data_IF_526097172523
#
_entry.id   IF_526097172523
#
_cell.length_a   1.000
_cell.length_b   1.000
_cell.length_c   1.000
_cell.angle_alpha   90.00
_cell.angle_beta   90.00
_cell.angle_gamma   90.00
#
_symmetry.space_group_name_H-M   'P 1'
#
loop_
_entity.id
_entity.type
_entity.pdbx_description
1 polymer ?
#
# COMPACT_ATOMS: atom_id res chain seq x y z
N UNK A 1 12.25 -17.71 3.84
CA UNK A 1 10.42 -17.59 4.53
C UNK A 1 10.55 -16.50 5.72
N UNK A 2 9.99 -15.53 5.69
CA UNK A 2 10.00 -14.90 6.74
C UNK A 2 8.19 -14.70 7.24
N UNK A 3 8.43 -14.75 8.64
CA UNK A 3 7.78 -14.95 9.98
C UNK A 3 6.44 -13.48 9.68
N UNK A 4 5.35 -13.80 9.06
CA UNK A 4 4.76 -12.71 9.32
C UNK A 4 3.21 -13.21 9.48
N UNK A 5 2.24 -12.43 10.12
CA UNK A 5 0.86 -12.70 10.23
C UNK A 5 -0.17 -12.81 9.17
N UNK A 6 -0.06 -14.04 8.32
CA UNK A 6 -0.47 -14.45 7.18
C UNK A 6 -1.68 -14.81 7.19
N UNK A 7 -2.47 -15.45 7.81
CA UNK A 7 -3.44 -16.43 8.18
C UNK A 7 -4.83 -15.13 8.50
N UNK A 8 -6.04 -15.14 8.06
CA UNK A 8 -7.20 -14.34 8.10
C UNK A 8 -7.35 -14.75 9.30
N UNK A 9 -7.79 -16.39 9.32
CA UNK A 9 -8.97 -16.53 10.12
C UNK A 9 -8.33 -18.13 11.45
N UNK A 10 -7.63 -18.79 10.71
CA UNK A 10 -6.67 -20.13 11.11
C UNK A 10 -5.60 -20.51 10.50
N UNK A 11 -4.67 -20.70 11.53
CA UNK A 11 -3.30 -21.07 10.91
C UNK A 11 -3.53 -22.05 9.58
N UNK A 12 -2.58 -22.09 8.66
CA UNK A 12 -2.79 -23.02 7.34
C UNK A 12 -3.56 -22.12 6.17
N UNK A 13 -4.05 -21.17 5.94
CA UNK A 13 -5.39 -20.77 5.19
C UNK A 13 -3.82 -20.15 4.11
N UNK A 14 -2.88 -19.24 4.44
CA UNK A 14 -2.66 -18.51 3.27
C UNK A 14 -1.22 -18.66 3.41
N UNK A 15 -0.47 -18.96 2.61
CA UNK A 15 1.05 -18.03 2.10
C UNK A 15 0.64 -16.85 1.13
N UNK A 16 2.07 -16.10 1.82
CA UNK A 16 2.06 -14.56 1.26
C UNK A 16 3.28 -15.17 0.23
N UNK A 17 2.78 -15.20 -1.85
CA UNK A 17 3.89 -15.12 -2.45
C UNK A 17 4.34 -13.57 -2.95
N UNK A 18 4.09 -12.66 -2.80
CA UNK A 18 4.23 -11.55 -3.14
C UNK A 18 3.24 -10.06 -2.51
N UNK A 19 3.50 -9.17 -2.54
CA UNK A 19 3.13 -8.04 -1.78
C UNK A 19 2.54 -7.11 -2.90
N UNK A 20 1.61 -5.87 -2.55
CA UNK A 20 1.70 -4.61 -3.99
C UNK A 20 2.49 -3.70 -3.27
N UNK A 21 3.15 -2.75 -3.91
CA UNK A 21 3.83 -1.57 -3.97
C UNK A 21 2.82 -0.64 -3.46
N UNK A 22 3.59 -0.07 -2.76
CA UNK A 22 3.12 1.34 -1.70
C UNK A 22 3.59 2.61 -1.60
N UNK A 23 3.42 3.40 -2.41
CA UNK A 23 3.27 4.94 -2.73
C UNK A 23 2.86 5.81 -1.76
N UNK A 24 3.43 7.29 -0.91
CA UNK A 24 2.46 7.65 -0.20
C UNK A 24 2.78 9.27 -1.38
N UNK A 25 2.12 10.40 -1.26
CA UNK A 25 2.22 11.54 -1.60
C UNK A 25 1.58 12.45 -1.10
N UNK A 26 2.64 13.43 -0.53
CA UNK A 26 1.69 15.12 -0.06
C UNK A 26 1.82 15.74 -0.82
N UNK A 27 0.93 16.63 -1.09
CA UNK A 27 0.43 17.46 -2.46
C UNK A 27 0.50 18.57 -1.36
N UNK A 28 0.99 19.67 -1.67
CA UNK A 28 0.83 21.06 -1.35
C UNK A 28 0.56 22.05 -2.38
N UNK A 29 -0.45 22.79 -2.56
CA UNK A 29 -0.97 23.93 -3.73
C UNK A 29 -0.43 24.96 -2.66
N UNK A 30 0.26 25.87 -3.47
CA UNK A 30 0.44 27.01 -3.16
C UNK A 30 -0.44 28.33 -4.16
N UNK A 31 -1.18 29.25 -3.35
CA UNK A 31 -2.00 30.28 -4.39
C UNK A 31 -1.73 31.53 -3.55
N UNK A 32 -2.34 32.42 -3.53
CA UNK A 32 -3.02 33.97 -3.37
C UNK A 32 -4.23 34.10 -2.55
N UNK A 33 -3.03 34.41 -0.38
CA UNK A 33 -4.41 34.99 0.05
C UNK A 33 -4.94 35.98 0.08
N UNK A 34 -6.11 36.52 -0.31
CA UNK A 34 -6.96 36.89 -0.36
C UNK A 34 -8.47 37.21 0.37
N UNK A 35 -9.39 38.61 0.55
CA UNK A 35 -10.62 38.72 1.22
C UNK A 35 -11.30 38.03 0.16
N UNK A 36 -12.17 37.14 0.27
CA UNK A 36 -13.61 36.35 -0.19
C UNK A 36 -14.28 37.61 -1.21
N UNK A 37 -14.45 38.64 -0.71
CA UNK A 37 -15.03 39.31 -1.73
C UNK A 37 -14.37 39.76 -2.63
N UNK A 38 -13.14 39.59 -2.88
CA UNK A 38 -12.59 40.50 -4.00
C UNK A 38 -11.55 39.45 -4.48
N UNK A 39 -12.60 38.27 -5.60
CA UNK A 39 -11.45 36.54 -5.23
C UNK A 39 -10.81 37.39 -6.57
N UNK A 40 -10.87 37.97 -7.50
CA UNK A 40 -10.11 38.68 -8.76
C UNK A 40 -8.73 38.75 -8.23
N UNK A 41 -8.21 39.51 -6.56
CA UNK A 41 -7.24 39.71 -6.23
C UNK A 41 -6.14 38.55 -5.29
N UNK A 42 -7.17 37.38 -5.41
CA UNK A 42 -6.64 36.42 -4.55
C UNK A 42 -6.73 34.48 -5.89
N UNK A 43 -5.96 33.36 -5.46
CA UNK A 43 -5.78 32.38 -6.00
C UNK A 43 -6.30 31.63 -5.17
N UNK A 44 -7.38 30.87 -5.38
CA UNK A 44 -7.63 30.16 -4.09
C UNK A 44 -7.01 29.06 -4.33
N UNK A 45 -6.83 28.16 -3.24
CA UNK A 45 -5.77 27.01 -3.42
C UNK A 45 -6.99 25.64 -2.95
N UNK A 46 -7.70 25.78 -2.09
CA UNK A 46 -8.90 25.14 -1.85
C UNK A 46 -9.26 24.98 -2.95
N UNK A 47 -9.83 25.19 -4.33
CA UNK A 47 -10.73 25.35 -5.42
C UNK A 47 -9.57 24.64 -6.00
N UNK A 48 -8.42 24.45 -5.80
CA UNK A 48 -7.79 24.05 -6.98
C UNK A 48 -7.54 22.65 -6.51
N UNK A 49 -6.52 22.22 -5.22
CA UNK A 49 -6.86 21.10 -4.86
C UNK A 49 -7.92 19.97 -4.95
N UNK A 50 -9.50 20.41 -4.32
CA UNK A 50 -10.48 19.61 -4.74
C UNK A 50 -10.49 19.38 -6.35
N UNK A 51 -10.04 19.98 -7.51
CA UNK A 51 -10.00 19.76 -8.63
C UNK A 51 -8.91 18.77 -8.71
N UNK A 52 -7.78 18.83 -8.24
CA UNK A 52 -6.86 17.81 -8.53
C UNK A 52 -6.93 16.18 -8.01
N UNK A 53 -7.78 16.84 -6.30
CA UNK A 53 -8.59 15.49 -5.65
C UNK A 53 -9.38 14.62 -6.85
N UNK A 54 -10.28 15.75 -7.73
CA UNK A 54 -11.54 14.81 -8.03
C UNK A 54 -10.74 13.74 -9.32
N UNK A 55 -9.84 14.80 -10.03
CA UNK A 55 -9.10 14.02 -11.37
C UNK A 55 -8.43 13.01 -10.96
N UNK A 56 -7.38 12.91 -9.69
CA UNK A 56 -6.80 11.56 -9.20
C UNK A 56 -8.24 10.38 -8.54
N UNK A 57 -9.19 10.80 -8.17
CA UNK A 57 -10.33 9.90 -7.89
C UNK A 57 -10.61 8.74 -8.84
N UNK A 58 -10.60 9.81 -10.52
CA UNK A 58 -11.15 9.31 -11.61
C UNK A 58 -9.86 8.08 -12.36
N UNK A 59 -8.88 8.50 -11.43
CA UNK A 59 -7.74 7.28 -12.60
C UNK A 59 -8.25 6.05 -12.16
N UNK A 60 -8.10 5.86 -13.65
CA UNK A 60 -8.58 4.09 -13.41
C UNK A 60 -6.56 3.76 -13.96
N UNK A 61 -6.17 2.92 -12.87
CA UNK A 61 -4.89 2.31 -13.15
C UNK A 61 -5.07 1.42 -14.15
N UNK A 62 -5.40 0.25 -13.77
CA UNK A 62 -5.43 -0.93 -13.93
C UNK A 62 -6.97 -1.81 -13.59
N UNK A 63 -6.86 -3.44 -14.04
CA UNK A 63 -7.60 -3.89 -13.77
C UNK A 63 -7.20 -5.47 -12.85
N UNK A 64 -5.86 -4.99 -12.78
CA UNK A 64 -5.79 -6.22 -11.88
C UNK A 64 -5.08 -7.03 -12.82
N UNK A 65 -4.34 -8.22 -11.72
CA UNK A 65 -3.60 -9.39 -12.24
C UNK A 65 -4.39 -11.02 -11.78
N UNK A 66 -3.81 -11.96 -12.79
CA UNK A 66 -3.85 -13.16 -11.98
C UNK A 66 -3.78 -13.32 -10.85
N UNK A 67 -2.63 -12.33 -10.12
CA UNK A 67 -2.45 -12.29 -8.78
C UNK A 67 -2.51 -11.37 -8.10
N UNK A 68 -2.75 -9.95 -8.17
CA UNK A 68 -2.80 -8.86 -7.86
C UNK A 68 -4.38 -8.39 -8.10
N UNK A 69 -4.60 -7.67 -7.15
CA UNK A 69 -5.85 -6.95 -7.23
C UNK A 69 -5.81 -5.75 -8.10
N UNK A 70 -6.79 -4.82 -8.26
CA UNK A 70 -6.65 -3.19 -8.94
C UNK A 70 -5.31 -2.28 -8.34
N UNK A 71 -4.55 -1.93 -9.22
CA UNK A 71 -4.46 -0.66 -8.02
C UNK A 71 -5.11 0.79 -8.01
N UNK A 72 -5.04 1.13 -6.71
CA UNK A 72 -5.81 1.86 -6.22
C UNK A 72 -5.61 3.16 -5.71
N UNK A 73 -5.75 4.36 -5.39
CA UNK A 73 -5.49 5.36 -4.81
C UNK A 73 -6.50 5.95 -4.01
N UNK A 74 -6.16 6.11 -2.89
CA UNK A 74 -6.98 6.48 -1.71
C UNK A 74 -6.68 7.75 -0.83
N UNK A 75 -7.03 9.20 -0.66
CA UNK A 75 -6.97 10.24 -0.23
C UNK A 75 -7.18 10.33 1.38
N UNK A 76 -6.20 10.21 1.84
CA UNK A 76 -5.75 9.63 3.14
C UNK A 76 -6.01 11.00 4.15
N UNK A 77 -5.65 12.63 3.91
CA UNK A 77 -5.88 13.63 4.54
C UNK A 77 -5.80 14.79 3.80
N UNK A 78 -6.91 15.70 4.00
CA UNK A 78 -6.75 17.00 3.54
C UNK A 78 -6.67 18.21 4.55
N UNK A 79 -5.99 18.86 4.46
CA UNK A 79 -5.51 19.95 5.40
C UNK A 79 -5.62 21.28 5.08
N UNK A 80 -6.56 22.17 5.22
CA UNK A 80 -6.28 23.55 5.18
C UNK A 80 -6.37 24.46 6.21
N UNK A 81 -5.12 25.26 6.27
CA UNK A 81 -5.01 25.70 7.60
C UNK A 81 -5.55 27.18 7.37
N UNK A 82 -7.19 27.33 7.68
CA UNK A 82 -7.59 28.56 7.49
C UNK A 82 -8.72 28.75 8.99
N UNK A 83 -8.15 30.03 9.78
CA UNK A 83 -9.02 30.19 10.48
C UNK A 83 -9.92 31.41 10.82
N UNK A 84 -9.80 31.93 9.70
CA UNK A 84 -10.41 33.55 9.32
C UNK A 84 -11.69 32.65 8.21
N UNK A 85 -13.18 32.88 8.47
CA UNK A 85 -14.11 32.63 7.23
C UNK A 85 -14.03 33.30 5.89
N UNK A 86 -13.88 34.47 5.98
CA UNK A 86 -13.52 35.90 5.21
C UNK A 86 -12.20 35.52 4.33
N UNK A 87 -11.22 34.77 4.68
CA UNK A 87 -10.06 35.26 3.70
C UNK A 87 -9.71 33.90 3.09
N UNK A 88 -9.28 34.08 1.63
CA UNK A 88 -8.81 32.84 0.34
C UNK A 88 -7.20 32.35 1.27
N UNK A 89 -7.47 31.13 1.74
CA UNK A 89 -6.39 30.79 2.11
C UNK A 89 -4.74 30.55 1.47
N UNK A 90 -3.57 30.97 1.93
CA UNK A 90 -2.56 30.86 1.28
C UNK A 90 -2.07 29.74 0.60
N UNK A 91 -2.46 28.26 1.53
CA UNK A 91 -1.79 26.91 1.25
C UNK A 91 -3.14 26.12 1.07
N UNK A 92 -3.15 24.70 0.27
CA UNK A 92 -3.99 23.77 0.77
C UNK A 92 -2.84 22.45 0.67
N UNK A 93 -3.38 21.31 1.09
CA UNK A 93 -2.58 20.63 1.43
C UNK A 93 -3.72 18.86 1.22
N UNK A 94 -3.06 17.88 0.44
CA UNK A 94 -3.31 16.86 0.81
C UNK A 94 -2.58 15.32 0.60
N UNK A 95 -3.27 14.39 1.19
CA UNK A 95 -2.09 13.11 1.20
C UNK A 95 -2.87 12.08 1.18
N UNK A 96 -1.89 11.47 -0.12
CA UNK A 96 -2.93 9.86 -0.45
C UNK A 96 -1.78 9.28 -0.86
N UNK A 97 -2.36 7.79 -0.58
CA UNK A 97 -1.61 6.80 -0.67
C UNK A 97 -2.02 5.80 -1.90
N UNK A 98 -1.39 5.04 -2.17
CA UNK A 98 -1.38 4.59 -3.41
C UNK A 98 -0.93 3.21 -3.18
N UNK A 99 -1.67 2.02 -3.65
CA UNK A 99 -1.45 0.47 -3.77
C UNK A 99 -1.41 -0.35 -4.84
N UNK A 100 -0.33 -0.36 -5.18
CA UNK A 100 0.14 -0.57 -6.93
C UNK A 100 0.49 -1.96 -6.87
N UNK A 101 -0.11 -2.75 -8.13
CA UNK A 101 0.29 -4.50 -8.79
C UNK A 101 1.41 -3.90 -9.49
N UNK A 102 2.09 -5.22 -10.15
CA UNK A 102 3.61 -5.57 -10.90
C UNK A 102 3.32 -4.88 -11.94
N UNK A 103 2.29 -4.26 -12.45
CA UNK A 103 1.88 -3.99 -13.81
C UNK A 103 2.79 -2.19 -14.24
N UNK A 104 2.75 -1.45 -12.65
CA UNK A 104 3.48 -0.39 -12.51
C UNK A 104 4.96 -0.22 -11.34
N UNK A 105 5.46 0.48 -11.23
CA UNK A 105 6.26 0.37 -10.76
C UNK A 105 6.22 2.40 -10.21
N UNK A 106 7.00 2.22 -8.89
CA UNK A 106 6.44 3.87 -7.85
C UNK A 106 6.76 4.71 -9.09
N UNK A 107 7.97 4.97 -9.61
CA UNK A 107 8.28 5.62 -10.72
C UNK A 107 7.15 5.79 -12.37
N UNK A 108 6.58 5.02 -12.76
CA UNK A 108 5.49 5.35 -13.93
C UNK A 108 4.07 6.15 -13.10
N UNK A 109 4.15 5.58 -11.83
CA UNK A 109 2.90 6.14 -11.21
C UNK A 109 2.84 7.88 -11.00
N UNK A 110 4.45 7.84 -10.48
CA UNK A 110 5.02 9.18 -10.11
C UNK A 110 4.40 10.42 -11.67
N UNK A 111 5.35 9.82 -12.46
CA UNK A 111 5.20 10.44 -13.75
C UNK A 111 3.39 10.72 -14.41
N UNK A 112 2.89 9.60 -13.98
CA UNK A 112 1.07 9.94 -14.43
C UNK A 112 0.83 10.85 -13.66
N UNK A 113 0.69 10.89 -12.36
CA UNK A 113 0.16 11.83 -11.63
C UNK A 113 1.37 13.40 -11.46
N UNK A 114 2.40 13.57 -11.64
CA UNK A 114 2.92 14.71 -12.27
C UNK A 114 2.01 15.31 -13.33
N UNK A 115 1.83 14.32 -14.24
CA UNK A 115 1.47 15.06 -15.11
C UNK A 115 0.07 16.04 -14.97
N UNK A 116 -0.77 15.62 -14.29
CA UNK A 116 -2.42 15.85 -14.15
C UNK A 116 -1.45 17.32 -12.99
N UNK A 117 -0.76 17.35 -12.10
CA UNK A 117 -0.64 17.96 -11.21
C UNK A 117 -0.18 19.73 -12.15
N UNK A 118 1.01 19.09 -12.99
CA UNK A 118 1.33 20.18 -13.94
C UNK A 118 0.04 20.70 -14.77
N UNK A 119 -0.45 19.63 -15.49
CA UNK A 119 -2.00 20.07 -16.32
C UNK A 119 -2.71 21.22 -15.66
N UNK A 120 -2.90 20.62 -14.28
CA UNK A 120 -4.24 21.73 -13.49
C UNK A 120 -3.16 22.90 -13.05
N UNK A 121 -2.19 22.96 -12.16
CA UNK A 121 -1.76 24.11 -11.78
C UNK A 121 -1.61 25.05 -13.12
N UNK A 122 -1.04 24.49 -14.18
CA UNK A 122 -0.74 25.70 -15.63
C UNK A 122 -2.34 26.43 -15.51
N UNK A 123 -3.39 25.78 -15.67
CA UNK A 123 -4.50 26.27 -15.85
C UNK A 123 -4.73 27.18 -15.17
N UNK A 124 -4.39 26.91 -13.75
CA UNK A 124 -5.05 27.58 -12.83
C UNK A 124 -3.77 28.80 -12.20
N UNK A 125 -2.79 28.85 -12.82
CA UNK A 125 -1.86 29.62 -12.41
C UNK A 125 -1.01 29.82 -11.01
N UNK A 126 -1.21 28.20 -10.32
CA UNK A 126 -0.70 28.14 -9.10
C UNK A 126 0.71 27.59 -9.14
N UNK A 127 1.34 27.30 -7.88
CA UNK A 127 2.12 26.78 -7.78
C UNK A 127 2.13 25.43 -6.75
N UNK A 128 2.77 24.34 -6.89
CA UNK A 128 2.52 22.90 -6.57
C UNK A 128 4.22 22.28 -5.84
N UNK A 129 3.91 21.74 -4.36
CA UNK A 129 5.02 20.90 -4.22
C UNK A 129 4.54 19.62 -3.72
N UNK A 130 5.09 18.29 -4.27
CA UNK A 130 4.53 16.80 -3.87
C UNK A 130 5.99 16.11 -3.87
N UNK A 131 5.77 15.55 -2.47
CA UNK A 131 6.66 14.95 -1.44
C UNK A 131 6.47 13.04 -1.84
N UNK A 132 7.20 12.71 -2.39
CA UNK A 132 6.82 10.86 -2.65
C UNK A 132 7.89 10.43 -1.51
N UNK A 133 6.67 9.44 -0.55
CA UNK A 133 7.57 8.54 -0.02
C UNK A 133 7.06 6.99 -0.52
N UNK A 134 8.03 6.02 -0.86
CA UNK A 134 7.69 4.82 -1.63
C UNK A 134 7.88 3.58 -0.21
N UNK A 135 7.49 3.24 0.66
CA UNK A 135 7.38 2.03 1.35
C UNK A 135 8.29 0.52 0.58
N UNK A 136 7.43 0.17 -0.44
CA UNK A 136 7.95 -0.74 -1.20
C UNK A 136 7.68 -0.81 -2.66
N UNK A 137 8.15 -1.05 -3.68
CA UNK A 137 7.86 -1.86 -5.23
C UNK A 137 6.84 -3.11 -4.65
N UNK A 138 5.96 -3.57 -5.91
CA UNK A 138 5.39 -4.85 -6.06
C UNK A 138 6.29 -6.03 -6.60
N UNK A 139 6.09 -6.52 -5.52
CA UNK A 139 7.26 -8.18 -6.42
C UNK A 139 5.70 -9.45 -5.98
N UNK A 140 6.39 -9.89 -6.53
CA UNK A 140 6.06 -11.74 -6.91
C UNK A 140 7.08 -12.90 -6.87
N UNK A 141 6.84 -13.56 -6.33
CA UNK A 141 7.81 -14.84 -5.64
C UNK A 141 6.86 -16.02 -7.27
N UNK A 142 7.24 -16.18 -7.72
CA UNK A 142 6.73 -18.00 -8.94
C UNK A 142 6.89 -18.93 -7.77
N UNK A 143 5.81 -19.62 -8.03
CA UNK A 143 5.69 -20.95 -6.96
C UNK A 143 6.54 -21.89 -7.45
N UNK A 144 7.60 -22.28 -6.60
CA UNK A 144 8.49 -23.22 -7.28
C UNK A 144 8.72 -24.43 -6.46
N UNK A 145 9.65 -25.48 -6.36
CA UNK A 145 9.79 -26.69 -5.52
C UNK A 145 9.24 -26.25 -3.80
N UNK A 146 10.51 -25.10 -3.66
CA UNK A 146 10.51 -25.18 -1.67
C UNK A 146 8.71 -24.38 -1.81
N UNK A 147 7.86 -23.61 -2.84
CA UNK A 147 6.64 -23.40 -2.44
C UNK A 147 5.82 -24.51 -1.99
N UNK A 148 5.79 -25.57 -2.33
CA UNK A 148 5.17 -26.78 -2.40
C UNK A 148 5.36 -27.36 -1.20
N UNK A 149 6.68 -27.67 -1.28
CA UNK A 149 6.92 -27.75 -0.06
C UNK A 149 6.60 -27.54 1.09
N UNK A 150 6.89 -25.98 1.48
CA UNK A 150 6.18 -25.50 2.29
C UNK A 150 4.46 -25.90 2.62
N UNK A 151 3.50 -25.37 1.13
CA UNK A 151 2.11 -25.81 1.30
C UNK A 151 2.26 -27.69 1.86
N UNK A 152 2.86 -28.46 1.46
CA UNK A 152 2.34 -30.09 1.81
C UNK A 152 2.50 -29.64 3.44
N UNK A 153 3.94 -29.36 4.15
CA UNK A 153 4.07 -29.40 5.65
C UNK A 153 2.91 -28.21 6.32
N UNK A 154 2.66 -27.74 5.67
CA UNK A 154 1.39 -26.78 6.42
C UNK A 154 0.28 -27.60 6.31
N UNK A 155 -0.54 -28.30 5.11
CA UNK A 155 -1.55 -28.93 5.07
C UNK A 155 -1.04 -30.34 5.82
N UNK A 156 -0.05 -31.36 5.71
CA UNK A 156 -0.02 -32.21 6.88
C UNK A 156 -0.10 -32.04 7.90
N UNK A 157 0.18 -30.57 8.72
CA UNK A 157 0.10 -30.38 9.97
C UNK A 157 -0.99 -29.95 10.42
N UNK A 158 -1.81 -28.70 9.37
CA UNK A 158 -3.10 -28.19 9.80
C UNK A 158 -4.11 -28.51 9.35
N UNK A 159 -3.66 -29.68 8.50
CA UNK A 159 -4.93 -30.16 7.32
C UNK A 159 -5.56 -29.45 6.73
N UNK A 160 -5.20 -28.03 6.51
CA UNK A 160 -5.71 -27.37 5.40
C UNK A 160 -4.64 -26.66 4.58
N UNK A 161 -5.12 -26.84 3.16
CA UNK A 161 -4.02 -26.41 2.30
C UNK A 161 -4.04 -25.20 1.86
N UNK A 162 -2.68 -24.17 2.31
CA UNK A 162 -2.78 -22.78 2.27
C UNK A 162 -2.99 -21.80 1.02
N UNK A 163 -3.65 -21.21 0.50
CA UNK A 163 -3.77 -20.53 -0.82
C UNK A 163 -2.71 -19.30 -0.80
N UNK A 164 -2.08 -19.81 -2.16
CA UNK A 164 -1.09 -18.52 -2.27
C UNK A 164 -1.73 -17.38 -2.83
N UNK A 165 -1.03 -16.06 -2.05
CA UNK A 165 -1.97 -14.73 -1.93
C UNK A 165 -0.61 -13.76 -2.08
N UNK A 166 -1.21 -12.60 -2.49
CA UNK A 166 -0.16 -11.02 -2.66
C UNK A 166 -0.86 -9.85 -2.32
N UNK A 167 -2.71 -10.87 -1.20
CA UNK A 167 -3.02 -9.38 -0.65
C UNK A 167 -2.30 -8.78 0.99
N UNK A 168 -3.18 -7.75 1.54
CA UNK A 168 -2.14 -7.59 2.56
C UNK A 168 -1.53 -6.23 2.30
N UNK A 169 -0.80 -5.80 3.62
CA UNK A 169 0.14 -4.34 3.80
C UNK A 169 1.25 -4.84 3.05
N UNK A 170 2.56 -3.88 2.82
CA UNK A 170 4.32 -4.33 2.74
C UNK A 170 4.47 -5.12 4.19
N UNK A 171 5.85 -5.70 4.23
CA UNK A 171 6.32 -6.67 4.58
C UNK A 171 8.08 -6.30 4.34
N UNK A 172 8.92 -7.33 5.05
CA UNK A 172 10.24 -6.99 5.71
C UNK A 172 10.72 -7.80 4.37
N UNK A 173 9.83 -8.92 3.63
CA UNK A 173 9.95 -9.52 2.17
C UNK A 173 10.40 -9.06 1.38
N UNK A 174 9.97 -7.17 0.97
CA UNK A 174 10.12 -6.45 0.50
C UNK A 174 11.81 -5.98 -0.20
N UNK A 175 12.57 -6.27 1.01
CA UNK A 175 14.03 -6.25 1.82
C UNK A 175 14.70 -7.33 0.89
N UNK A 176 14.60 -8.27 1.44
CA UNK A 176 15.11 -9.61 0.69
C UNK A 176 14.75 -10.13 -0.64
N UNK A 177 13.75 -9.74 -0.99
CA UNK A 177 13.37 -10.18 -2.24
C UNK A 177 14.80 -9.59 -3.59
N UNK A 178 15.21 -8.72 -2.87
CA UNK A 178 16.37 -8.03 -4.20
C UNK A 178 17.64 -9.28 -3.76
N UNK A 179 17.68 -10.05 -2.84
CA UNK A 179 18.72 -10.91 -2.65
C UNK A 179 18.24 -12.52 -3.25
N UNK A 180 16.93 -12.70 -2.37
CA UNK A 180 16.51 -13.99 -2.52
C UNK A 180 15.37 -14.06 -2.93
N UNK A 181 14.46 -15.08 -3.89
CA UNK A 181 12.83 -15.66 -3.53
C UNK A 181 12.37 -15.86 -2.54
N UNK A 182 11.39 -15.03 -2.04
CA UNK A 182 11.15 -15.23 -0.36
C UNK A 182 9.59 -15.28 -0.63
N UNK A 183 8.83 -16.34 0.51
CA UNK A 183 7.47 -16.12 0.89
C UNK A 183 7.57 -15.85 2.68
N UNK A 184 5.82 -15.57 2.63
CA UNK A 184 5.78 -15.16 3.89
C UNK A 184 4.67 -16.09 4.39
N UNK A 185 5.06 -16.67 5.70
CA UNK A 185 3.74 -17.21 6.38
C UNK A 185 4.34 -17.48 8.22
N UNK A 186 3.03 -16.85 8.92
CA UNK A 186 2.84 -16.90 10.41
C UNK A 186 1.25 -17.25 11.08
N UNK A 187 1.38 -16.40 12.24
CA UNK A 187 0.23 -16.66 12.40
C UNK A 187 -0.93 -15.84 12.05
N UNK A 188 -1.64 -15.81 12.83
CA UNK A 188 -3.40 -15.22 12.57
C UNK A 188 -3.53 -14.35 12.79
N UNK A 189 -3.83 -13.28 11.94
CA UNK A 189 -3.18 -11.57 12.06
C UNK A 189 -4.59 -11.08 12.40
N UNK A 190 -6.03 -11.38 13.32
CA UNK A 190 -7.16 -11.16 13.14
C UNK A 190 -6.96 -9.94 13.97
N UNK A 191 -6.27 -10.09 15.20
CA UNK A 191 -6.58 -9.28 16.43
C UNK A 191 -5.41 -8.35 16.09
N UNK A 192 -4.50 -8.05 14.94
CA UNK A 192 -3.39 -7.68 15.14
C UNK A 192 -3.37 -5.53 14.64
N UNK A 193 -2.69 -4.92 15.66
CA UNK A 193 -2.35 -3.83 15.39
C UNK A 193 -4.24 -3.14 16.47
N UNK A 194 -5.17 -4.62 17.16
CA UNK A 194 -6.03 -3.98 18.04
C UNK A 194 -5.34 -3.84 19.43
N UNK A 195 -6.19 -3.09 20.38
CA UNK A 195 -6.50 -3.67 22.26
C UNK A 195 -6.27 -4.82 22.31
N UNK A 196 -5.31 -5.25 23.15
CA UNK A 196 -5.39 -6.57 23.23
C UNK A 196 -5.05 -8.06 21.95
N UNK A 197 -3.85 -7.18 21.83
CA UNK A 197 -3.92 -8.27 20.48
C UNK A 197 -3.25 -9.64 21.20
N UNK A 198 -3.55 -10.82 20.33
CA UNK A 198 -3.77 -11.89 21.49
C UNK A 198 -3.42 -13.21 20.31
N UNK A 199 -2.71 -14.12 20.30
CA UNK A 199 -2.74 -15.13 19.30
C UNK A 199 -3.16 -16.66 20.37
N UNK A 200 -3.40 -17.86 19.72
CA UNK A 200 -3.62 -19.12 20.25
C UNK A 200 -2.33 -19.72 20.34
N UNK A 201 -2.10 -20.00 21.73
CA UNK A 201 -0.92 -21.06 21.83
C UNK A 201 -1.14 -22.36 21.24
N UNK A 202 -2.19 -23.22 20.69
CA UNK A 202 -2.15 -23.99 19.93
C UNK A 202 -1.50 -23.83 18.63
N UNK A 203 -1.72 -22.32 17.72
CA UNK A 203 -1.18 -21.88 16.73
C UNK A 203 0.00 -21.84 16.91
N UNK A 204 0.45 -20.89 17.86
CA UNK A 204 1.90 -20.98 18.28
C UNK A 204 2.48 -22.21 18.17
N UNK A 205 2.41 -22.99 18.82
CA UNK A 205 2.71 -24.46 18.83
C UNK A 205 2.85 -25.64 17.54
N UNK A 206 1.70 -25.21 16.84
CA UNK A 206 1.69 -25.42 15.24
C UNK A 206 2.71 -25.13 14.29
N UNK A 207 2.74 -23.71 14.61
CA UNK A 207 3.55 -22.51 13.94
C UNK A 207 4.90 -23.33 14.24
N UNK A 208 5.29 -23.57 15.26
CA UNK A 208 6.92 -24.15 15.70
C UNK A 208 6.93 -25.34 14.88
N UNK A 209 6.04 -26.38 14.81
CA UNK A 209 6.00 -27.38 14.72
C UNK A 209 6.62 -27.37 12.83
N UNK A 210 6.05 -26.15 12.04
CA UNK A 210 5.67 -26.14 11.19
C UNK A 210 7.71 -25.68 10.36
N UNK A 211 7.39 -24.44 11.13
CA UNK A 211 9.40 -23.96 10.68
C UNK A 211 9.98 -25.15 11.06
N UNK A 212 9.60 -25.60 12.12
CA UNK A 212 11.46 -27.06 12.40
C UNK A 212 10.87 -28.12 11.22
N UNK A 213 9.54 -28.30 10.96
CA UNK A 213 9.98 -29.36 9.61
C UNK A 213 10.03 -28.52 8.43
N UNK A 214 9.78 -27.78 7.88
CA UNK A 214 10.34 -26.55 6.52
C UNK A 214 12.24 -26.68 6.86
N UNK A 215 12.69 -26.27 8.09
CA UNK A 215 14.26 -26.22 7.98
C UNK A 215 14.63 -27.91 7.20
N UNK A 216 14.06 -28.30 8.34
CA UNK A 216 14.49 -30.29 7.95
C UNK A 216 14.11 -30.56 6.96
N UNK A 217 13.53 -30.12 5.99
CA UNK A 217 13.27 -30.19 4.69
C UNK A 217 13.86 -30.11 3.66
N UNK A 218 14.20 -28.80 4.02
CA UNK A 218 14.87 -28.04 3.20
C UNK A 218 16.51 -28.00 3.13
N UNK A 219 16.92 -28.17 4.29
CA UNK A 219 18.39 -28.11 4.35
C UNK A 219 18.78 -30.18 4.30
N UNK A 220 18.05 -31.09 3.67
CA UNK A 220 18.20 -32.58 3.35
C UNK A 220 18.50 -32.58 1.22
#
# INVERSE_FOLDING_TARGET
LVGEPTNPNRLGEMIKIGRRGSLTGKLTIFGLQGHVAYPHRANNPSTIIVKILNELKEIKFDKGTKNFQPTNLEVTKININNTADNVIPATAEATFNIRFNNKHTSNSIKKKLNKIFIKINKKYKSKFKIDYRVSGEAFLTKPNKTTFMIQNIIKRITKIKPRLSTTGGTSDLRFIKAISPGLEFGLVGKTMHKVDEAVSLKDLKNLTKIYESILQNYFK
#
